data_IF_691617254884
#
_entry.id   IF_691617254884
#
_cell.length_a   1.000
_cell.length_b   1.000
_cell.length_c   1.000
_cell.angle_alpha   90.00
_cell.angle_beta   90.00
_cell.angle_gamma   90.00
#
_symmetry.space_group_name_H-M   'P 1'
#
loop_
_entity.id
_entity.type
_entity.pdbx_description
1 polymer ?
#
# COMPACT_ATOMS: atom_id res chain seq x y z
N UNK A 1 1.19 2.24 -0.89
CA UNK A 1 2.55 2.85 -1.34
C UNK A 1 2.61 3.73 -2.99
N UNK A 2 3.94 4.34 -2.48
CA UNK A 2 3.84 5.28 -3.50
C UNK A 2 3.85 4.53 -5.11
N UNK A 3 2.73 4.81 -6.04
CA UNK A 3 3.04 4.24 -7.37
C UNK A 3 4.67 4.45 -7.87
N UNK A 4 5.01 3.06 -8.76
CA UNK A 4 6.16 2.84 -9.55
C UNK A 4 6.66 4.10 -10.41
N UNK A 5 6.10 4.37 -11.06
CA UNK A 5 5.80 6.00 -12.16
C UNK A 5 6.02 6.69 -10.67
N UNK A 6 5.49 7.19 -10.18
CA UNK A 6 5.59 8.04 -8.86
C UNK A 6 7.22 8.26 -8.62
N UNK A 7 7.75 6.90 -7.69
CA UNK A 7 8.69 6.96 -7.29
C UNK A 7 9.88 7.52 -8.58
N UNK A 8 9.65 7.20 -9.69
CA UNK A 8 10.73 7.41 -10.83
C UNK A 8 10.64 9.00 -11.37
N UNK A 9 9.30 9.66 -11.03
CA UNK A 9 9.16 10.75 -11.63
C UNK A 9 8.78 10.99 -13.32
N UNK A 10 8.07 9.72 -13.32
CA UNK A 10 6.96 9.66 -14.57
C UNK A 10 5.79 9.74 -14.41
N UNK A 11 5.24 10.18 -15.91
CA UNK A 11 3.51 9.80 -15.33
C UNK A 11 3.63 8.08 -15.60
N UNK A 12 2.16 7.71 -15.12
CA UNK A 12 1.94 6.24 -15.82
C UNK A 12 1.69 6.44 -17.14
N UNK A 13 3.00 4.99 -17.69
CA UNK A 13 2.59 4.57 -19.15
C UNK A 13 3.53 3.63 -19.43
N UNK A 14 3.78 3.06 -20.85
CA UNK A 14 4.65 2.25 -21.32
C UNK A 14 5.83 2.73 -22.02
N UNK A 15 7.67 2.59 -21.26
CA UNK A 15 8.15 2.89 -21.30
C UNK A 15 9.14 2.05 -21.86
N UNK A 16 10.43 2.27 -22.72
CA UNK A 16 11.58 1.33 -23.11
C UNK A 16 12.15 1.28 -21.49
N UNK A 17 12.87 0.15 -21.15
CA UNK A 17 14.37 0.36 -20.53
C UNK A 17 14.90 1.59 -20.19
N UNK A 18 15.45 1.76 -21.59
CA UNK A 18 16.52 3.36 -21.79
C UNK A 18 16.22 3.98 -20.59
N UNK A 19 14.38 4.46 -21.35
CA UNK A 19 14.20 5.82 -20.48
C UNK A 19 13.92 5.51 -19.09
N UNK A 20 13.26 4.46 -18.64
CA UNK A 20 13.02 3.95 -17.09
C UNK A 20 14.56 4.20 -16.08
N UNK A 21 15.80 3.15 -16.79
CA UNK A 21 16.88 3.44 -16.67
C UNK A 21 17.45 4.65 -16.12
N UNK A 22 17.44 5.58 -17.03
CA UNK A 22 17.66 7.33 -17.33
C UNK A 22 17.34 7.95 -16.17
N UNK A 23 15.80 7.75 -15.61
CA UNK A 23 14.82 8.67 -14.76
C UNK A 23 15.25 7.74 -13.30
N UNK A 24 15.80 6.63 -13.51
CA UNK A 24 16.33 5.93 -12.04
C UNK A 24 17.59 6.39 -11.55
N UNK A 25 18.61 6.55 -12.72
CA UNK A 25 19.76 7.44 -12.19
C UNK A 25 20.05 8.65 -11.63
N UNK A 26 18.86 9.40 -12.60
CA UNK A 26 18.85 10.76 -12.14
C UNK A 26 18.05 10.58 -10.70
N UNK A 27 16.76 9.52 -10.22
CA UNK A 27 16.53 10.13 -8.97
C UNK A 27 17.04 9.80 -7.84
N UNK A 28 18.22 8.19 -8.25
CA UNK A 28 19.08 7.63 -7.39
C UNK A 28 20.46 9.09 -6.80
N UNK A 29 20.48 9.93 -7.85
CA UNK A 29 22.07 10.44 -7.65
C UNK A 29 20.93 11.49 -6.42
N UNK A 30 20.13 12.17 -6.55
CA UNK A 30 19.10 13.36 -5.89
C UNK A 30 18.80 12.84 -4.23
N UNK A 31 18.46 11.23 -4.33
CA UNK A 31 18.68 10.43 -2.87
C UNK A 31 19.84 10.77 -2.10
N UNK A 32 21.58 10.39 -2.92
CA UNK A 32 22.39 10.32 -2.49
C UNK A 32 22.97 11.71 -1.85
N UNK A 33 22.47 12.75 -2.60
CA UNK A 33 23.16 14.36 -2.57
C UNK A 33 22.05 14.65 -1.18
N UNK A 34 20.92 13.97 -1.04
CA UNK A 34 19.89 14.16 0.08
C UNK A 34 21.02 13.68 1.62
N UNK A 35 21.32 12.68 1.06
CA UNK A 35 22.18 11.84 2.26
C UNK A 35 23.50 12.47 2.26
N UNK A 36 24.30 13.18 1.91
CA UNK A 36 25.04 14.19 1.68
C UNK A 36 24.82 15.59 2.52
N UNK A 37 23.69 15.94 2.42
CA UNK A 37 22.69 16.75 2.54
C UNK A 37 22.09 16.63 4.69
N UNK A 38 22.64 15.85 5.06
CA UNK A 38 22.13 15.64 6.42
C UNK A 38 20.85 14.61 6.85
N UNK A 39 20.17 14.54 5.41
CA UNK A 39 18.85 13.97 5.62
C UNK A 39 19.06 12.71 6.85
N UNK A 40 17.86 11.69 7.50
CA UNK A 40 18.10 10.73 7.92
C UNK A 40 18.41 9.24 6.89
N UNK A 41 19.50 8.85 7.60
CA UNK A 41 19.89 7.86 6.49
C UNK A 41 18.83 6.39 6.71
N UNK A 42 18.24 6.26 7.72
CA UNK A 42 17.10 5.05 7.38
C UNK A 42 16.02 5.34 6.27
N UNK A 43 15.66 7.19 6.22
CA UNK A 43 14.39 7.17 5.21
C UNK A 43 14.81 7.50 3.86
N UNK A 44 16.53 7.65 3.58
CA UNK A 44 17.19 7.78 2.29
C UNK A 44 17.15 6.39 2.12
N UNK A 45 17.35 5.37 2.82
CA UNK A 45 17.56 3.66 2.26
C UNK A 45 16.33 3.65 1.98
N UNK A 46 15.39 3.69 2.97
CA UNK A 46 13.83 3.15 2.70
C UNK A 46 13.48 3.66 1.05
N UNK A 47 13.69 4.52 0.91
CA UNK A 47 13.44 5.58 -0.69
C UNK A 47 14.22 4.59 -1.60
N UNK A 48 15.68 4.61 -1.74
CA UNK A 48 16.51 3.86 -2.45
C UNK A 48 16.32 2.47 -2.90
N UNK A 49 15.56 1.53 -1.48
CA UNK A 49 15.33 0.28 -1.51
C UNK A 49 13.54 0.41 -2.60
N UNK A 50 13.18 1.25 -2.54
CA UNK A 50 11.76 1.94 -3.10
C UNK A 50 11.80 2.18 -4.74
N UNK A 51 13.06 2.92 -5.16
CA UNK A 51 13.72 3.30 -6.13
C UNK A 51 13.86 1.66 -6.76
N UNK A 52 14.85 1.03 -6.02
CA UNK A 52 15.07 -0.29 -6.55
C UNK A 52 14.03 -1.17 -7.11
N UNK A 53 13.24 -1.11 -6.44
CA UNK A 53 12.06 -2.06 -6.89
C UNK A 53 10.97 -1.37 -8.14
N UNK A 54 10.76 -0.01 -7.78
CA UNK A 54 10.38 0.45 -9.12
C UNK A 54 11.28 0.29 -10.61
N UNK A 55 12.26 0.13 -10.48
CA UNK A 55 13.04 0.23 -11.55
C UNK A 55 13.19 -1.08 -12.24
N UNK A 56 13.16 -2.49 -10.86
CA UNK A 56 12.91 -3.87 -11.11
C UNK A 56 11.63 -4.54 -11.79
N UNK A 57 10.88 -3.36 -11.53
CA UNK A 57 9.15 -3.74 -11.90
C UNK A 57 9.29 -3.50 -13.37
N UNK A 58 9.64 -1.71 -13.51
CA UNK A 58 9.94 -1.26 -14.86
C UNK A 58 10.62 -1.37 -15.90
N UNK A 59 11.51 -1.46 -15.79
CA UNK A 59 12.84 -1.95 -16.43
C UNK A 59 12.31 -3.33 -17.55
N UNK A 60 11.51 -4.39 -16.72
CA UNK A 60 10.92 -5.15 -17.77
C UNK A 60 9.53 -5.18 -18.15
N UNK A 61 9.58 -5.43 -19.97
CA UNK A 61 8.07 -5.13 -20.27
C UNK A 61 6.89 -5.50 -19.83
N UNK A 62 7.48 -7.02 -19.42
CA UNK A 62 5.88 -8.13 -19.44
C UNK A 62 5.54 -7.31 -18.22
N UNK A 63 6.53 -6.98 -16.73
CA UNK A 63 6.11 -6.99 -15.72
C UNK A 63 5.53 -5.35 -15.62
N UNK A 64 6.01 -4.74 -16.64
CA UNK A 64 5.48 -3.09 -16.95
C UNK A 64 3.65 -3.15 -16.97
N UNK A 65 3.31 -4.38 -18.49
CA UNK A 65 2.59 -4.37 -19.27
C UNK A 65 1.72 -5.07 -17.63
N UNK A 66 2.08 -5.93 -17.17
CA UNK A 66 1.13 -6.47 -15.70
C UNK A 66 0.97 -5.62 -14.37
N UNK A 67 1.70 -4.77 -14.38
CA UNK A 67 1.69 -4.00 -13.40
C UNK A 67 0.42 -2.70 -14.01
N UNK A 68 0.72 -2.03 -14.89
CA UNK A 68 -0.14 -1.00 -15.89
C UNK A 68 -1.44 -1.74 -15.76
N UNK A 69 -1.63 -3.37 -16.20
CA UNK A 69 -2.98 -3.63 -15.97
C UNK A 69 -3.67 -4.13 -14.73
N UNK A 70 -2.51 -4.09 -13.76
CA UNK A 70 -3.19 -3.84 -12.21
C UNK A 70 -3.66 -2.64 -11.74
N UNK A 71 -3.10 -1.69 -12.39
CA UNK A 71 -3.65 -0.16 -12.12
C UNK A 71 -4.84 -0.42 -12.64
N UNK A 72 -5.26 -0.50 -13.92
CA UNK A 72 -6.44 -0.16 -14.37
C UNK A 72 -7.83 -0.90 -13.76
N UNK A 73 -7.26 -2.27 -13.69
CA UNK A 73 -8.02 -2.94 -12.85
C UNK A 73 -8.42 -2.16 -11.33
N UNK A 74 -7.60 -1.83 -11.29
CA UNK A 74 -7.47 -0.85 -9.39
C UNK A 74 -8.65 0.42 -9.95
N UNK A 75 -8.51 0.92 -10.83
CA UNK A 75 -9.19 2.46 -10.96
C UNK A 75 -10.38 1.86 -11.76
N UNK A 76 -10.61 0.96 -12.16
CA UNK A 76 -11.99 0.30 -12.68
C UNK A 76 -12.80 -0.34 -11.47
N UNK A 77 -12.43 -0.86 -10.11
CA UNK A 77 -13.11 -1.06 -8.78
C UNK A 77 -13.23 0.19 -8.26
N UNK A 78 -12.64 1.14 -8.51
CA UNK A 78 -12.52 2.61 -7.44
C UNK A 78 -13.86 2.91 -8.51
N UNK A 79 -14.01 3.18 -9.64
CA UNK A 79 -14.92 3.59 -10.68
C UNK A 79 -16.22 3.13 -10.34
N UNK A 80 -16.69 1.84 -10.28
CA UNK A 80 -17.81 0.91 -9.97
C UNK A 80 -18.50 1.11 -8.67
N UNK A 81 -17.31 1.62 -7.37
CA UNK A 81 -16.85 1.64 -6.20
C UNK A 81 -18.21 3.15 -6.12
N UNK A 82 -17.55 4.31 -7.16
CA UNK A 82 -18.16 5.56 -6.85
C UNK A 82 -19.40 5.13 -7.53
N UNK A 83 -19.70 5.09 -8.43
CA UNK A 83 -20.81 4.30 -9.54
C UNK A 83 -22.20 3.92 -7.86
N UNK A 84 -21.73 3.15 -7.28
CA UNK A 84 -22.50 2.46 -6.22
C UNK A 84 -22.83 3.23 -5.34
N UNK A 85 -21.82 4.29 -4.84
CA UNK A 85 -22.22 4.96 -4.09
C UNK A 85 -22.97 6.22 -4.29
N UNK A 86 -23.11 6.54 -5.74
CA UNK A 86 -23.42 7.79 -6.27
C UNK A 86 -24.89 6.92 -6.46
N UNK A 87 -25.10 5.70 -6.93
CA UNK A 87 -26.80 4.94 -6.81
C UNK A 87 -27.50 4.73 -5.24
N UNK A 88 -26.70 5.04 -4.54
CA UNK A 88 -27.08 4.71 -3.30
C UNK A 88 -27.39 5.90 -2.47
N UNK A 89 -27.35 7.23 -3.40
CA UNK A 89 -27.75 7.93 -2.76
C UNK A 89 -29.14 8.83 -2.68
N UNK A 90 -30.06 8.75 -1.86
CA UNK A 90 -31.37 9.42 -1.71
C UNK A 90 -31.98 10.69 -1.56
N UNK A 91 -31.94 11.67 -2.51
CA UNK A 91 -32.00 13.13 -2.73
C UNK A 91 -30.51 13.88 -1.82
N UNK A 92 -29.69 13.31 -2.74
CA UNK A 92 -28.31 13.80 -2.32
C UNK A 92 -27.47 13.61 -0.93
N UNK A 93 -28.14 12.64 -0.16
CA UNK A 93 -27.98 12.23 1.73
C UNK A 93 -28.38 10.95 0.74
N UNK A 94 -27.18 10.02 2.13
CA UNK A 94 -26.89 8.80 2.28
C UNK A 94 -27.39 8.54 3.65
N UNK A 95 -28.51 7.58 3.87
CA UNK A 95 -29.08 7.27 4.52
C UNK A 95 -27.85 6.17 5.73
N UNK A 96 -28.37 5.99 6.86
CA UNK A 96 -26.93 5.40 8.06
C UNK A 96 -27.05 4.04 7.50
N UNK A 97 -28.06 3.34 7.40
CA UNK A 97 -27.87 2.01 7.00
C UNK A 97 -26.96 1.58 6.00
N UNK A 98 -27.39 2.61 4.84
CA UNK A 98 -26.66 2.62 3.20
C UNK A 98 -25.11 3.17 3.61
N UNK A 99 -24.76 3.53 4.42
CA UNK A 99 -23.69 4.21 4.86
C UNK A 99 -22.57 3.27 5.47
N UNK A 100 -23.22 2.45 6.54
CA UNK A 100 -22.68 1.39 6.70
C UNK A 100 -21.99 0.36 6.02
N UNK A 101 -23.21 0.03 4.98
CA UNK A 101 -23.17 -0.86 4.32
C UNK A 101 -21.96 -0.27 2.98
N UNK A 102 -21.61 0.78 2.60
CA UNK A 102 -20.48 1.37 1.41
C UNK A 102 -19.34 1.57 2.56
N UNK A 103 -19.35 1.58 4.04
CA UNK A 103 -17.95 1.64 4.48
C UNK A 103 -17.76 -0.14 4.78
N UNK A 104 -18.42 -0.91 5.25
CA UNK A 104 -18.18 -2.62 4.65
C UNK A 104 -17.21 -2.79 3.44
N UNK A 105 -17.95 -2.15 2.07
CA UNK A 105 -17.88 -2.69 0.98
C UNK A 105 -16.21 -1.85 0.73
N UNK A 106 -16.51 -0.62 1.18
CA UNK A 106 -14.73 0.17 1.19
C UNK A 106 -13.77 -1.02 1.78
N UNK A 107 -14.23 -1.03 3.26
CA UNK A 107 -12.62 -2.31 3.98
C UNK A 107 -12.64 -3.45 2.86
N UNK A 108 -13.63 -4.39 2.39
CA UNK A 108 -13.54 -5.25 1.21
C UNK A 108 -12.41 -4.81 -0.27
N UNK A 109 -12.71 -3.40 -0.74
CA UNK A 109 -11.66 -2.57 -1.32
C UNK A 109 -10.35 -2.44 -0.64
N UNK A 110 -10.13 -2.59 0.68
CA UNK A 110 -8.77 -2.28 1.05
C UNK A 110 -8.97 -0.67 1.35
N UNK A 111 -9.74 0.06 0.82
CA UNK A 111 -10.22 1.42 1.64
C UNK A 111 -10.17 1.42 3.30
N UNK A 112 -9.46 2.87 3.93
CA UNK A 112 -9.85 2.92 5.20
C UNK A 112 -11.36 3.58 5.48
N UNK A 113 -11.67 3.51 6.60
CA UNK A 113 -13.09 4.37 6.83
C UNK A 113 -13.03 5.63 6.60
N UNK A 114 -12.15 6.37 6.83
CA UNK A 114 -11.46 8.02 6.62
C UNK A 114 -11.62 8.04 4.68
N UNK A 115 -10.79 6.92 4.23
CA UNK A 115 -10.86 7.33 2.89
C UNK A 115 -12.03 6.85 1.96
N UNK A 116 -13.03 6.12 2.35
CA UNK A 116 -14.05 5.60 2.19
C UNK A 116 -15.40 6.77 2.80
N UNK A 117 -15.08 8.14 3.76
CA UNK A 117 -15.46 9.17 3.81
C UNK A 117 -15.50 10.32 3.12
N UNK A 118 -14.22 10.49 2.91
CA UNK A 118 -13.63 11.20 1.75
C UNK A 118 -14.48 11.06 0.47
N UNK A 119 -14.43 9.93 -0.17
CA UNK A 119 -15.31 9.33 -1.38
C UNK A 119 -16.56 9.56 -1.37
N UNK A 120 -17.17 9.47 -0.43
CA UNK A 120 -18.56 9.37 -0.14
C UNK A 120 -18.73 11.39 0.02
N UNK A 121 -17.95 12.15 0.39
CA UNK A 121 -18.48 13.48 0.47
C UNK A 121 -18.05 13.86 -0.73
N UNK A 122 -17.05 13.50 -2.14
CA UNK A 122 -16.73 13.82 -3.43
C UNK A 122 -17.75 13.50 -4.16
N UNK A 123 -18.45 12.24 -3.70
CA UNK A 123 -19.49 11.68 -4.75
C UNK A 123 -20.99 12.74 -4.37
N UNK A 124 -20.82 13.04 -3.32
CA UNK A 124 -22.81 13.78 -2.56
C UNK A 124 -21.93 15.19 -2.78
N UNK A 125 -20.56 15.94 -2.96
CA UNK A 125 -20.94 17.45 -3.30
C UNK A 125 -20.17 18.14 -4.93
N UNK A 126 -19.59 16.67 -5.53
CA UNK A 126 -19.48 16.64 -6.87
C UNK A 126 -18.31 17.69 -7.14
N UNK A 127 -17.40 17.92 -5.96
CA UNK A 127 -15.90 18.23 -6.70
C UNK A 127 -14.67 17.66 -6.92
N UNK A 128 -14.80 17.72 -8.92
CA UNK A 128 -14.08 16.26 -8.97
C UNK A 128 -12.22 16.99 -8.86
N UNK A 129 -12.47 18.02 -8.26
CA UNK A 129 -11.04 18.47 -7.68
C UNK A 129 -9.85 18.06 -6.82
N UNK A 130 -10.58 16.88 -6.04
CA UNK A 130 -10.14 16.41 -5.02
C UNK A 130 -9.23 15.20 -5.62
N UNK A 131 -7.90 14.85 -5.07
CA UNK A 131 -6.95 13.73 -5.67
C UNK A 131 -7.86 12.69 -4.92
N UNK A 132 -7.89 11.53 -5.96
CA UNK A 132 -8.44 10.15 -5.20
C UNK A 132 -8.21 9.63 -4.76
N UNK A 133 -8.71 8.68 -3.59
CA UNK A 133 -7.80 8.01 -2.62
C UNK A 133 -7.21 6.80 -3.77
N UNK A 134 -5.69 6.40 -3.18
CA UNK A 134 -5.56 5.53 -4.47
C UNK A 134 -6.09 4.42 -2.95
N UNK A 135 -6.37 3.04 -4.08
CA UNK A 135 -6.40 2.05 -3.18
C UNK A 135 -5.02 1.23 -3.14
N UNK A 136 -4.93 1.05 -1.74
CA UNK A 136 -3.64 0.90 -0.65
C UNK A 136 -3.73 -0.91 -1.07
N UNK A 137 -3.56 -1.59 -1.90
CA UNK A 137 -3.59 -3.23 -1.45
C UNK A 137 -3.08 -3.48 0.14
N UNK A 138 -4.09 -3.93 0.78
CA UNK A 138 -4.26 -4.37 2.26
C UNK A 138 -3.85 -5.53 1.74
N UNK A 139 -2.09 -6.17 2.34
CA UNK A 139 -1.98 -7.28 1.94
C UNK A 139 -2.78 -8.13 3.03
N UNK A 140 -3.16 -9.00 2.32
CA UNK A 140 -4.03 -9.61 2.84
C UNK A 140 -4.18 -10.38 4.40
N UNK A 141 -4.95 -9.82 5.21
CA UNK A 141 -4.61 -10.30 6.29
C UNK A 141 -4.21 -11.73 7.66
N UNK A 142 -4.76 -12.88 6.54
CA UNK A 142 -4.24 -14.15 6.15
C UNK A 142 -2.67 -14.03 6.26
N UNK A 143 -1.62 -13.55 6.24
CA UNK A 143 -0.46 -13.64 6.43
C UNK A 143 -0.04 -12.86 7.66
N UNK A 144 -0.37 -11.91 8.23
CA UNK A 144 -0.20 -11.26 9.54
C UNK A 144 -0.28 -12.11 11.04
N UNK A 145 -1.44 -12.51 10.81
CA UNK A 145 -1.54 -13.42 12.08
C UNK A 145 -0.85 -14.32 11.80
N UNK A 146 0.09 -15.29 11.16
CA UNK A 146 0.47 -16.07 10.96
C UNK A 146 2.14 -15.91 11.91
N UNK A 147 2.62 -14.64 11.30
CA UNK A 147 4.28 -13.98 11.63
C UNK A 147 3.75 -13.51 13.03
N UNK A 148 2.44 -12.75 13.54
CA UNK A 148 2.58 -12.97 14.94
C UNK A 148 2.43 -13.84 15.83
N UNK A 149 1.66 -14.72 15.76
CA UNK A 149 1.73 -16.34 15.81
C UNK A 149 2.83 -16.91 16.26
N UNK A 150 3.41 -16.78 15.49
CA UNK A 150 5.29 -17.35 15.17
C UNK A 150 5.99 -16.71 16.72
N UNK A 151 5.83 -15.32 16.48
CA UNK A 151 6.89 -14.74 17.96
C UNK A 151 5.69 -15.19 19.07
N UNK A 152 4.60 -15.49 19.57
CA UNK A 152 4.53 -15.71 20.97
C UNK A 152 5.14 -17.09 21.19
N UNK A 153 4.81 -18.33 20.13
CA UNK A 153 5.50 -19.65 20.40
C UNK A 153 7.02 -19.56 20.63
N UNK A 154 7.49 -18.70 19.80
CA UNK A 154 9.01 -18.47 20.32
C UNK A 154 9.39 -18.07 22.04
N UNK A 155 8.46 -17.33 22.25
CA UNK A 155 9.13 -16.30 23.98
C UNK A 155 8.46 -17.79 24.95
N UNK A 156 7.09 -18.54 24.40
CA UNK A 156 7.07 -20.10 25.34
C UNK A 156 8.21 -21.19 25.26
N UNK A 157 8.44 -21.01 24.32
CA UNK A 157 9.51 -22.48 24.27
C UNK A 157 10.72 -22.07 24.94
N UNK A 158 11.06 -20.62 24.61
CA UNK A 158 12.30 -20.32 25.57
C UNK A 158 12.30 -20.08 26.99
N UNK A 159 11.00 -19.92 27.62
CA UNK A 159 10.60 -19.86 28.61
C UNK A 159 10.77 -21.14 29.63
N UNK A 160 9.99 -22.19 28.36
CA UNK A 160 10.03 -23.49 28.93
C UNK A 160 11.45 -24.25 28.81
N UNK A 161 12.85 -23.94 28.11
CA UNK A 161 13.57 -24.41 28.38
C UNK A 161 14.91 -23.91 29.50
N UNK A 162 14.30 -22.44 29.45
CA UNK A 162 14.55 -22.15 30.99
C UNK A 162 14.28 -22.93 32.29
N UNK A 163 13.31 -23.09 32.41
CA UNK A 163 12.64 -23.56 33.41
C UNK A 163 12.63 -25.73 33.64
N UNK A 164 12.99 -25.59 32.35
CA UNK A 164 13.52 -27.58 32.47
C UNK A 164 14.69 -27.50 32.88
N UNK A 165 15.88 -26.18 32.47
CA UNK A 165 17.57 -26.64 32.92
C UNK A 165 17.09 -26.43 34.55
N UNK A 166 16.40 -25.27 34.83
CA UNK A 166 16.29 -24.67 36.47
C UNK A 166 15.85 -26.11 37.42
N UNK A 167 14.84 -26.99 36.87
CA UNK A 167 14.45 -28.27 37.50
C UNK A 167 15.48 -29.40 37.22
N UNK A 168 15.97 -29.64 36.82
CA UNK A 168 17.32 -30.25 36.21
C UNK A 168 18.18 -30.14 37.23
N UNK A 169 18.93 -28.69 37.57
CA UNK A 169 19.80 -28.27 38.78
C UNK A 169 19.00 -28.56 40.13
N UNK A 170 17.84 -28.59 40.94
CA UNK A 170 17.05 -28.11 41.37
C UNK A 170 16.73 -29.95 41.74
N UNK A 171 16.82 -30.76 41.14
CA UNK A 171 16.49 -32.46 41.69
C UNK A 171 18.10 -33.08 41.68
N UNK A 172 17.80 -33.24 42.98
CA UNK A 172 19.35 -34.04 43.03
C UNK A 172 19.53 -35.47 42.65
#
# INVERSE_FOLDING_TARGET
>A
MPNYFDILGLPPGRYSTAVVRRAFFVRRRELLEQLAGGQPYADVCARLDALHLADATLSDENRQAEYLASLDADQGELTRFRQRIAASLEDGLLRCSRRSAILDDGRRLGLSDFQTHLLIAHVQFGDDTLPLPELRRGKSARGAAARATARFAAVGMLAFALFLVMVRWLAP
#
